data_IF_449107110747
#
_entry.id   IF_449107110747
#
_cell.length_a   1.000
_cell.length_b   1.000
_cell.length_c   1.000
_cell.angle_alpha   90.00
_cell.angle_beta   90.00
_cell.angle_gamma   90.00
#
_symmetry.space_group_name_H-M   'P 1'
#
loop_
_entity.id
_entity.type
_entity.pdbx_description
1 polymer ?
#
# COMPACT_ATOMS: atom_id res chain seq x y z
N UNK A 1 19.72 -25.40 -9.53
CA UNK A 1 20.38 -24.39 -8.02
C UNK A 1 19.12 -24.48 -7.52
N UNK A 2 19.10 -25.42 -6.00
CA UNK A 2 18.05 -25.06 -5.37
C UNK A 2 18.47 -24.01 -4.13
N UNK A 3 17.64 -23.08 -4.34
CA UNK A 3 17.08 -21.66 -3.27
C UNK A 3 17.55 -22.24 -1.92
N UNK A 4 18.07 -21.78 -0.93
CA UNK A 4 17.95 -21.51 0.47
C UNK A 4 17.17 -21.07 1.30
N UNK A 5 16.75 -21.72 2.39
CA UNK A 5 15.57 -21.34 2.87
C UNK A 5 15.68 -19.89 3.00
N UNK A 6 16.57 -19.39 3.52
CA UNK A 6 16.79 -17.67 3.35
C UNK A 6 16.11 -16.97 1.85
N UNK A 7 17.17 -17.45 0.89
CA UNK A 7 16.24 -17.13 -1.11
C UNK A 7 14.89 -17.30 -0.86
N UNK A 8 14.42 -18.50 -0.50
CA UNK A 8 12.88 -18.29 -0.35
C UNK A 8 12.19 -17.47 0.19
N UNK A 9 12.75 -17.06 1.78
CA UNK A 9 12.29 -16.01 2.92
C UNK A 9 11.91 -14.63 2.02
N UNK A 10 13.26 -14.52 1.42
CA UNK A 10 13.51 -13.28 0.48
C UNK A 10 12.51 -12.94 -0.61
N UNK A 11 12.73 -13.70 -0.94
CA UNK A 11 11.61 -13.62 -2.10
C UNK A 11 10.04 -14.07 -1.78
N UNK A 12 9.78 -14.50 -1.29
CA UNK A 12 8.35 -14.49 -0.47
C UNK A 12 7.99 -13.23 0.36
N UNK A 13 9.15 -12.15 1.09
CA UNK A 13 8.76 -10.97 1.35
C UNK A 13 8.73 -9.96 0.27
N UNK A 14 9.56 -10.28 -1.04
CA UNK A 14 8.94 -9.59 -2.30
C UNK A 14 7.82 -9.19 -2.81
N UNK A 15 7.70 -10.34 -3.15
CA UNK A 15 6.09 -11.09 -3.21
C UNK A 15 4.72 -10.32 -2.40
N UNK A 16 5.59 -10.31 -0.89
CA UNK A 16 4.04 -9.87 0.17
C UNK A 16 4.14 -8.03 -0.43
N UNK A 17 5.26 -7.44 -0.02
CA UNK A 17 5.29 -6.41 -0.76
C UNK A 17 4.84 -5.55 -2.01
N UNK A 18 4.64 -6.42 -2.85
CA UNK A 18 3.74 -6.24 -4.04
C UNK A 18 2.09 -6.78 -3.76
N UNK A 19 1.85 -7.63 -2.95
CA UNK A 19 0.32 -8.08 -2.52
C UNK A 19 -0.32 -6.63 -1.85
N UNK A 20 0.58 -6.48 -1.00
CA UNK A 20 0.14 -5.33 0.12
C UNK A 20 0.22 -4.11 -0.47
N UNK A 21 0.91 -3.76 -1.33
CA UNK A 21 0.57 -2.01 -2.54
C UNK A 21 -0.47 -2.81 -3.09
N UNK A 22 -0.99 -3.53 -3.67
CA UNK A 22 -2.03 -3.72 -4.52
C UNK A 22 -3.05 -4.00 -3.48
N UNK A 23 -3.63 -4.45 -2.54
CA UNK A 23 -4.35 -4.67 -1.94
C UNK A 23 -4.56 -3.49 -1.13
N UNK A 24 -3.66 -2.26 -0.59
CA UNK A 24 -3.88 -0.99 -0.57
C UNK A 24 -4.15 -0.01 -1.48
N UNK A 25 -4.58 -0.25 -2.73
CA UNK A 25 -5.28 0.41 -3.63
C UNK A 25 -6.81 0.01 -3.85
N UNK A 26 -7.10 -1.23 -3.18
CA UNK A 26 -8.58 -1.30 -3.19
C UNK A 26 -9.14 -0.81 -1.37
N UNK A 27 -8.04 -0.47 -0.56
CA UNK A 27 -8.20 0.42 0.46
C UNK A 27 -8.86 1.80 0.23
N UNK A 28 -7.50 2.39 -0.84
CA UNK A 28 -7.55 3.47 -1.11
C UNK A 28 -9.13 3.71 -1.65
N UNK A 29 -9.50 3.13 -2.74
CA UNK A 29 -11.04 3.42 -3.70
C UNK A 29 -12.17 3.20 -2.15
N UNK A 30 -12.01 2.25 -0.99
CA UNK A 30 -12.62 2.19 -0.42
C UNK A 30 -13.23 3.94 0.24
N UNK A 31 -11.49 4.26 0.68
CA UNK A 31 -11.22 5.63 1.16
C UNK A 31 -12.17 6.47 0.53
N UNK A 32 -11.90 6.14 -1.00
CA UNK A 32 -12.34 7.44 -1.40
C UNK A 32 -13.64 7.67 -1.53
N UNK A 33 -14.23 6.67 -1.68
CA UNK A 33 -15.84 6.74 -1.28
C UNK A 33 -16.44 7.61 -0.73
N UNK A 34 -15.85 7.48 0.43
CA UNK A 34 -16.11 8.05 1.73
C UNK A 34 -15.80 8.99 1.99
N UNK A 35 -14.89 9.37 1.60
CA UNK A 35 -14.46 10.68 1.41
C UNK A 35 -15.35 11.55 0.63
N UNK A 36 -15.99 10.98 -0.36
CA UNK A 36 -16.90 11.51 -1.14
C UNK A 36 -17.85 11.99 -0.32
N UNK A 37 -18.44 11.09 -0.27
CA UNK A 37 -19.90 11.14 0.80
C UNK A 37 -19.33 12.21 2.30
N UNK A 38 -18.45 12.26 2.72
CA UNK A 38 -18.49 12.76 4.02
C UNK A 38 -18.34 14.59 3.18
N UNK A 39 -17.64 14.73 1.94
CA UNK A 39 -17.65 15.85 1.15
C UNK A 39 -19.15 16.61 1.06
N UNK A 40 -20.19 15.73 0.59
CA UNK A 40 -21.61 15.70 0.13
C UNK A 40 -22.45 15.98 1.89
N UNK A 41 -21.45 15.49 2.39
CA UNK A 41 -22.38 15.52 3.43
C UNK A 41 -21.73 17.14 4.54
N UNK A 42 -20.70 18.02 4.08
CA UNK A 42 -20.21 19.00 4.84
C UNK A 42 -19.79 19.13 6.16
N UNK A 43 -18.78 17.29 6.20
CA UNK A 43 -18.36 16.92 7.27
C UNK A 43 -16.92 17.64 7.18
N UNK A 44 -16.07 18.77 7.23
CA UNK A 44 -15.28 18.92 6.87
C UNK A 44 -14.06 18.05 7.80
N UNK A 45 -13.96 18.43 9.02
CA UNK A 45 -13.00 17.26 9.78
C UNK A 45 -13.04 16.09 9.89
N UNK A 46 -13.80 15.04 8.85
CA UNK A 46 -13.93 14.03 8.72
C UNK A 46 -13.40 13.73 6.92
N UNK A 47 -13.60 14.56 6.47
CA UNK A 47 -13.05 14.75 5.18
C UNK A 47 -11.76 15.21 4.92
N UNK A 48 -10.91 16.06 5.60
CA UNK A 48 -9.50 16.23 5.97
C UNK A 48 -8.99 14.94 6.45
N UNK A 49 -9.59 13.97 7.85
CA UNK A 49 -8.78 12.89 7.92
C UNK A 49 -8.82 11.77 6.73
N UNK A 50 -10.02 11.62 5.60
CA UNK A 50 -10.36 11.01 5.35
C UNK A 50 -9.33 10.79 4.05
N UNK A 51 -8.95 12.46 3.26
CA UNK A 51 -8.08 13.26 2.41
C UNK A 51 -6.79 12.63 3.22
N UNK A 52 -6.21 12.50 4.15
CA UNK A 52 -4.98 12.61 5.14
C UNK A 52 -4.65 10.79 4.60
N UNK A 53 -5.88 9.60 4.94
CA UNK A 53 -5.48 8.50 5.05
C UNK A 53 -5.64 7.63 3.12
N UNK A 54 -6.37 8.27 2.67
CA UNK A 54 -5.59 8.67 1.14
C UNK A 54 -4.55 8.84 0.94
N UNK A 55 -4.07 9.68 1.24
CA UNK A 55 -2.36 10.02 1.35
C UNK A 55 -1.30 9.31 1.47
N UNK A 56 -1.75 9.33 2.91
CA UNK A 56 -0.93 7.94 3.49
C UNK A 56 -0.92 6.93 3.19
N UNK A 57 -2.05 6.57 2.41
CA UNK A 57 -1.99 4.81 1.79
C UNK A 57 -0.74 4.84 0.20
N UNK A 58 -1.25 6.04 -0.43
CA UNK A 58 -0.11 6.22 -1.47
C UNK A 58 1.58 6.33 -0.94
N UNK A 59 1.38 6.76 0.53
CA UNK A 59 3.16 6.84 0.37
C UNK A 59 3.22 5.11 1.68
N UNK A 60 2.42 4.99 1.54
CA UNK A 60 2.07 3.16 2.21
C UNK A 60 3.04 2.65 1.18
N UNK A 61 2.20 2.58 -0.63
CA UNK A 61 2.36 1.86 -1.39
C UNK A 61 3.91 2.03 -2.23
N UNK A 62 4.22 3.17 -2.23
CA UNK A 62 5.79 4.11 -2.53
C UNK A 62 6.50 3.32 -2.01
N UNK A 63 6.65 3.13 -0.53
CA UNK A 63 7.49 2.26 0.35
C UNK A 63 7.64 1.18 0.09
N UNK A 64 6.80 0.08 0.16
CA UNK A 64 6.38 -1.29 -0.21
C UNK A 64 6.93 -1.76 -1.79
N UNK A 65 6.68 -0.71 -2.82
CA UNK A 65 6.97 -0.77 -4.05
C UNK A 65 8.61 -1.17 -4.19
N UNK A 66 9.18 0.37 -3.16
CA UNK A 66 10.23 0.71 -2.93
C UNK A 66 11.47 -0.71 -2.51
N UNK A 67 10.72 -0.93 -1.43
CA UNK A 67 11.17 -2.44 -0.50
C UNK A 67 11.67 -3.82 -1.81
N UNK A 68 10.28 -3.91 -2.38
CA UNK A 68 10.31 -4.89 -3.28
C UNK A 68 11.35 -4.71 -4.77
N UNK A 69 11.70 -3.60 -4.78
CA UNK A 69 12.44 -3.03 -5.82
C UNK A 69 13.81 -3.46 -5.40
N UNK A 70 14.15 -3.02 -4.17
CA UNK A 70 15.55 -3.31 -3.37
C UNK A 70 16.04 -5.11 -2.88
N UNK A 71 14.68 -5.57 -3.03
CA UNK A 71 14.53 -7.02 -2.70
C UNK A 71 14.97 -7.89 -3.84
N UNK A 72 14.35 -6.94 -4.83
CA UNK A 72 14.72 -8.03 -6.39
C UNK A 72 15.98 -7.72 -7.43
N UNK A 73 16.71 -6.99 -6.86
CA UNK A 73 17.94 -6.56 -6.71
C UNK A 73 19.21 -7.34 -5.66
N UNK A 74 18.81 -7.72 -4.81
CA UNK A 74 19.40 -8.61 -3.79
C UNK A 74 20.12 -10.28 -4.72
N UNK A 75 19.15 -10.67 -5.95
CA UNK A 75 19.42 -12.06 -6.19
C UNK A 75 19.58 -11.90 -7.44
#
# INVERSE_FOLDING_TARGET
>A
MNLTKKDKELLKLSKLCQHWAEHNESHKESFIKWLNIAKDRGLSDVVEDLSSAVKTMDECNKFLLSAKDRLDNTF
#
